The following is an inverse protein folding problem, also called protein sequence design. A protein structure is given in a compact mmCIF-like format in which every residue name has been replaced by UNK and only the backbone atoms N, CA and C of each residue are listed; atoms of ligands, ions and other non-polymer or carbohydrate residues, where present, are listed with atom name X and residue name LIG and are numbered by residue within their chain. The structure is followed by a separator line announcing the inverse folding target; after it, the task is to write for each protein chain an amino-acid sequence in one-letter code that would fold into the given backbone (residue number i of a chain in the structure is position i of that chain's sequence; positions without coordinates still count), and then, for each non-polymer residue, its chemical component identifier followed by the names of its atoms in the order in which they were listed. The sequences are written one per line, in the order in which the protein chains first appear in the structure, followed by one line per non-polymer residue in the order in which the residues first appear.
data_IF_756504301930
#
_entry.id   IF_756504301930
#
_cell.length_a   1.000
_cell.length_b   1.000
_cell.length_c   1.000
_cell.angle_alpha   90.00
_cell.angle_beta   90.00
_cell.angle_gamma   90.00
#
_symmetry.space_group_name_H-M   'P 1'
#
loop_
_entity.id
_entity.type
_entity.pdbx_description
1 polymer ?
#
# COMPACT_ATOMS: atom_id res chain seq x y z
N UNK A 1 22.48 21.79 -4.42
CA UNK A 1 22.42 20.60 -3.55
C UNK A 1 21.57 21.23 -2.85
N UNK A 2 20.33 20.86 -2.97
CA UNK A 2 19.11 20.85 -1.96
C UNK A 2 18.70 19.61 -1.23
N UNK A 3 18.26 19.77 0.30
CA UNK A 3 18.30 18.57 1.06
C UNK A 3 16.77 18.05 1.39
N UNK A 4 16.12 17.40 1.92
CA UNK A 4 15.20 16.64 2.15
C UNK A 4 15.10 15.69 3.04
N UNK A 5 14.44 15.89 4.39
CA UNK A 5 14.33 14.75 5.44
C UNK A 5 13.23 14.31 5.96
N UNK A 6 12.52 13.32 6.30
CA UNK A 6 11.53 12.97 6.67
C UNK A 6 12.01 11.66 8.05
N UNK A 7 11.32 11.98 9.18
CA UNK A 7 11.66 11.06 9.93
C UNK A 7 9.99 9.87 10.23
N UNK A 8 10.09 9.26 11.14
CA UNK A 8 8.52 8.92 11.91
C UNK A 8 9.83 7.62 12.97
N UNK A 9 9.14 7.47 13.98
CA UNK A 9 9.04 6.44 14.94
C UNK A 9 8.01 5.22 14.78
N UNK A 10 8.50 4.05 15.07
CA UNK A 10 7.72 2.83 14.53
C UNK A 10 8.26 1.94 16.21
N UNK A 11 7.24 1.12 16.32
CA UNK A 11 7.67 0.48 17.55
C UNK A 11 8.13 -0.45 17.47
N UNK A 12 8.11 -1.36 16.28
CA UNK A 12 8.82 -2.17 15.47
C UNK A 12 10.48 -2.65 15.85
N UNK A 13 11.29 -3.45 16.24
CA UNK A 13 12.74 -3.18 16.05
C UNK A 13 13.44 -3.52 14.54
N UNK A 14 14.23 -2.57 14.50
CA UNK A 14 15.24 -2.34 13.23
C UNK A 14 15.38 -3.63 12.26
N UNK A 15 15.29 -4.28 13.16
CA UNK A 15 15.89 -5.36 12.17
C UNK A 15 14.56 -6.00 11.29
N UNK A 16 13.25 -6.24 11.80
CA UNK A 16 12.12 -6.47 11.74
C UNK A 16 11.50 -5.00 10.45
N UNK A 17 11.78 -3.70 11.14
CA UNK A 17 11.41 -2.65 9.66
C UNK A 17 12.32 -2.62 8.22
N UNK A 18 13.80 -2.78 9.12
CA UNK A 18 14.22 -3.03 7.70
C UNK A 18 14.35 -4.17 6.44
N UNK A 19 13.94 -5.74 7.27
CA UNK A 19 13.11 -7.32 6.52
C UNK A 19 12.13 -6.30 5.61
N UNK A 20 10.88 -5.43 5.99
CA UNK A 20 10.06 -5.63 5.48
C UNK A 20 10.23 -4.65 4.11
N UNK A 21 11.35 -3.58 4.00
CA UNK A 21 11.46 -3.45 2.96
C UNK A 21 12.60 -4.04 2.13
N UNK A 22 13.59 -5.25 2.22
CA UNK A 22 13.54 -6.19 1.57
C UNK A 22 12.88 -6.80 0.74
N UNK A 23 11.81 -7.08 1.12
CA UNK A 23 10.52 -7.60 0.87
C UNK A 23 10.16 -7.81 -0.59
N UNK A 24 9.72 -8.20 -1.34
CA UNK A 24 9.01 -8.00 -2.73
C UNK A 24 7.52 -7.21 -2.88
N UNK A 25 7.39 -6.29 -3.60
CA UNK A 25 6.14 -5.49 -3.74
C UNK A 25 6.13 -4.43 -2.57
N UNK A 26 7.00 -4.65 -1.66
CA UNK A 26 7.55 -3.13 -0.92
C UNK A 26 7.37 -1.67 -1.68
N UNK A 27 8.62 -1.70 -2.80
CA UNK A 27 8.19 -0.33 -3.45
C UNK A 27 6.55 -0.19 -4.06
N UNK A 28 5.77 -1.23 -4.51
CA UNK A 28 4.72 -1.08 -4.77
C UNK A 28 3.86 -0.36 -3.78
N UNK A 29 3.95 -1.39 -2.48
CA UNK A 29 3.36 -0.03 -1.11
C UNK A 29 3.55 0.97 -0.99
N UNK A 30 4.71 1.61 -1.03
CA UNK A 30 5.68 2.67 -0.71
C UNK A 30 5.59 3.59 -2.06
N UNK A 31 4.36 3.00 -3.22
CA UNK A 31 4.49 4.12 -4.52
C UNK A 31 2.95 4.76 -3.93
N UNK A 32 2.56 6.18 -4.01
CA UNK A 32 1.51 6.68 -3.72
C UNK A 32 0.55 6.73 -4.92
N UNK A 33 -0.52 6.46 -4.82
CA UNK A 33 -1.06 6.26 -5.68
C UNK A 33 -1.64 7.35 -7.09
N UNK A 34 -1.54 8.54 -6.07
CA UNK A 34 -1.62 9.68 -7.19
C UNK A 34 -0.58 10.31 -7.84
N UNK A 35 1.10 9.45 -7.60
CA UNK A 35 1.97 9.68 -8.00
C UNK A 35 2.04 8.97 -9.53
N UNK A 36 2.19 10.03 -10.81
CA UNK A 36 2.22 8.89 -12.07
C UNK A 36 3.30 8.73 -12.70
N UNK A 37 3.45 7.30 -12.03
CA UNK A 37 4.46 6.67 -11.99
C UNK A 37 3.80 5.22 -12.15
N UNK A 38 4.74 4.29 -13.16
CA UNK A 38 4.14 3.07 -13.09
C UNK A 38 5.53 1.83 -13.01
N UNK A 39 5.68 1.09 -12.17
CA UNK A 39 6.75 0.02 -11.67
C UNK A 39 6.29 -0.86 -12.69
N UNK A 40 8.09 -0.89 -13.17
CA UNK A 40 8.21 -1.30 -14.33
C UNK A 40 9.02 -2.90 -13.99
N UNK A 41 9.68 -2.05 -13.29
CA UNK A 41 10.64 -3.48 -12.92
C UNK A 41 11.03 -3.04 -11.21
N UNK A 42 10.61 -3.89 -10.37
CA UNK A 42 11.27 -4.11 -8.60
C UNK A 42 12.27 -4.19 -8.99
N UNK A 43 13.86 -3.78 -8.12
CA UNK A 43 14.73 -4.19 -8.18
C UNK A 43 14.43 -6.15 -6.95
N UNK A 44 15.40 -6.79 -7.44
CA UNK A 44 15.40 -7.84 -6.72
C UNK A 44 16.05 -7.93 -5.44
N UNK A 45 16.70 -7.02 -4.76
CA UNK A 45 17.06 -7.26 -3.62
C UNK A 45 17.31 -5.73 -3.71
N UNK A 46 18.07 -5.01 -2.08
CA UNK A 46 18.58 -3.66 -1.39
C UNK A 46 20.39 -3.83 -1.94
N UNK A 47 20.79 -4.86 -2.36
CA UNK A 47 21.89 -5.14 -2.44
C UNK A 47 23.05 -3.78 -3.43
N UNK A 48 24.09 -3.93 -3.60
CA UNK A 48 24.66 -3.00 -4.38
C UNK A 48 24.78 -3.40 -5.81
N UNK A 49 24.29 -2.37 -7.21
CA UNK A 49 24.28 -2.32 -8.38
C UNK A 49 22.37 -3.06 -8.19
N UNK A 50 21.87 -3.62 -7.59
CA UNK A 50 20.24 -3.55 -7.89
C UNK A 50 19.63 -2.40 -8.33
N UNK A 51 19.08 -2.98 -9.45
CA UNK A 51 17.88 -2.13 -10.27
C UNK A 51 16.43 -2.10 -9.90
N UNK A 52 15.60 -0.69 -9.79
CA UNK A 52 14.49 -0.99 -10.31
C UNK A 52 14.12 0.26 -11.32
N UNK A 53 13.13 0.03 -12.19
CA UNK A 53 13.04 0.99 -13.38
C UNK A 53 11.50 1.44 -13.06
N UNK A 54 10.92 2.82 -13.18
CA UNK A 54 9.94 3.01 -13.04
C UNK A 54 9.96 3.76 -14.34
N UNK A 55 8.08 3.90 -15.00
CA UNK A 55 7.99 4.60 -15.97
C UNK A 55 6.81 5.69 -15.74
N UNK A 56 7.38 6.94 -15.77
CA UNK A 56 6.44 8.21 -15.89
C UNK A 56 5.58 8.39 -16.78
N UNK A 57 4.24 8.38 -16.17
CA UNK A 57 3.02 9.42 -16.67
C UNK A 57 2.78 10.44 -16.86
N UNK A 58 3.55 10.87 -18.13
CA UNK A 58 3.82 12.26 -18.05
C UNK A 58 3.20 12.24 -19.80
N UNK A 59 1.90 13.79 -19.62
CA UNK A 59 1.64 13.82 -20.67
C UNK A 59 2.53 14.15 -21.96
N UNK A 60 1.82 12.95 -23.15
CA UNK A 60 3.24 13.51 -24.48
C UNK A 60 3.42 11.42 -24.69
N UNK A 61 3.84 11.26 -25.93
CA UNK A 61 3.95 10.25 -26.70
C UNK A 61 5.11 9.32 -25.99
N UNK A 62 6.17 9.96 -25.01
CA UNK A 62 7.22 9.32 -24.62
C UNK A 62 6.77 9.25 -23.12
N UNK A 63 7.06 7.90 -22.50
CA UNK A 63 7.26 7.57 -21.57
C UNK A 63 8.44 7.66 -20.93
N UNK A 64 8.95 8.25 -20.44
CA UNK A 64 10.75 8.43 -19.96
C UNK A 64 10.51 7.31 -18.69
N UNK A 65 11.42 6.77 -18.80
CA UNK A 65 12.03 5.74 -17.81
C UNK A 65 12.83 6.43 -16.65
N UNK A 66 12.69 6.44 -14.94
CA UNK A 66 13.45 6.03 -14.01
C UNK A 66 14.05 5.20 -13.62
N UNK A 67 15.17 5.25 -14.07
CA UNK A 67 15.86 4.09 -12.93
C UNK A 67 16.94 4.24 -11.94
N UNK A 68 16.39 3.98 -10.55
CA UNK A 68 17.10 3.75 -9.54
C UNK A 68 18.15 2.81 -9.31
N UNK A 69 19.15 2.72 -9.15
CA UNK A 69 20.47 1.91 -8.98
C UNK A 69 20.89 1.74 -7.13
N UNK A 70 20.48 0.94 -6.27
CA UNK A 70 21.69 0.92 -5.28
C UNK A 70 22.34 0.47 -4.99
N UNK A 71 23.39 1.60 -3.97
CA UNK A 71 25.09 1.97 -4.11
C UNK A 71 25.40 1.97 -2.45
N UNK A 72 24.21 1.69 -1.69
CA UNK A 72 24.78 1.48 -0.35
C UNK A 72 24.18 0.50 0.17
N UNK A 73 24.76 -0.71 1.03
CA UNK A 73 23.95 -1.34 1.45
C UNK A 73 24.56 -1.77 2.81
N UNK A 74 23.72 -1.57 4.21
CA UNK A 74 24.35 -1.54 5.53
C UNK A 74 23.22 -2.30 6.19
N UNK A 75 22.74 -3.64 5.84
CA UNK A 75 21.75 -4.06 7.01
C UNK A 75 22.33 -4.50 8.13
N UNK A 76 21.07 -4.41 9.25
CA UNK A 76 19.75 -3.75 9.09
C UNK A 76 19.65 -2.25 9.36
N UNK A 77 20.67 -1.52 8.88
CA UNK A 77 20.73 -0.04 9.42
C UNK A 77 20.66 1.20 8.12
N UNK A 78 20.75 0.51 6.53
CA UNK A 78 20.71 1.38 5.81
C UNK A 78 21.05 1.00 4.32
N UNK A 79 20.38 1.68 3.50
CA UNK A 79 20.91 1.14 2.14
C UNK A 79 20.10 2.16 1.28
N UNK A 80 21.01 2.89 0.32
CA UNK A 80 20.91 3.90 -0.67
C UNK A 80 20.52 3.50 -2.18
N UNK A 81 19.65 4.51 -2.41
CA UNK A 81 19.18 4.45 -3.61
C UNK A 81 19.91 5.78 -4.81
N UNK A 82 20.23 5.43 -5.84
CA UNK A 82 20.55 6.91 -6.77
C UNK A 82 19.60 6.73 -7.87
N UNK A 83 19.90 7.93 -8.84
CA UNK A 83 18.87 8.09 -9.98
C UNK A 83 20.23 7.75 -10.99
N UNK A 84 20.12 7.05 -11.61
CA UNK A 84 20.95 6.27 -12.69
C UNK A 84 20.45 7.78 -14.00
N UNK A 85 19.00 6.91 -14.57
CA UNK A 85 18.33 7.79 -15.18
C UNK A 85 17.16 8.28 -14.66
N UNK A 86 16.79 9.82 -15.16
CA UNK A 86 15.16 10.41 -14.65
C UNK A 86 15.27 11.89 -14.19
N UNK A 87 14.31 12.36 -14.03
CA UNK A 87 13.69 13.71 -13.70
C UNK A 87 14.90 14.80 -12.98
N UNK A 88 15.67 14.28 -12.28
CA UNK A 88 16.87 15.00 -11.57
C UNK A 88 17.98 15.21 -11.94
N UNK A 89 18.54 16.00 -12.00
CA UNK A 89 19.89 15.93 -12.52
C UNK A 89 21.19 15.33 -11.24
N UNK A 90 20.73 15.11 -10.27
CA UNK A 90 21.12 14.52 -9.22
C UNK A 90 20.13 13.93 -8.38
N UNK A 91 19.87 12.61 -7.81
CA UNK A 91 18.96 12.21 -7.22
C UNK A 91 19.63 10.66 -5.88
N UNK A 92 20.21 11.33 -5.27
CA UNK A 92 20.56 10.27 -4.03
C UNK A 92 19.69 10.23 -2.57
N UNK A 93 19.41 9.56 -1.68
CA UNK A 93 18.19 9.01 -1.07
C UNK A 93 18.78 7.82 0.07
N UNK A 94 18.88 8.11 1.34
CA UNK A 94 19.28 7.31 2.16
C UNK A 94 18.04 7.16 2.97
N UNK A 95 17.92 5.77 3.02
CA UNK A 95 17.07 5.21 3.92
C UNK A 95 17.99 4.64 5.52
N UNK A 96 17.92 5.13 6.44
CA UNK A 96 18.23 4.91 7.55
C UNK A 96 17.17 4.21 8.56
N UNK A 97 17.66 3.38 9.46
CA UNK A 97 17.04 2.69 10.34
C UNK A 97 17.91 2.42 11.89
N UNK A 98 17.55 3.60 12.49
CA UNK A 98 18.52 3.75 13.88
C UNK A 98 17.45 3.30 15.04
N UNK A 99 17.73 2.72 16.02
CA UNK A 99 17.27 2.02 17.28
C UNK A 99 16.83 3.08 17.72
N UNK A 100 15.26 2.74 17.85
CA UNK A 100 14.01 3.95 18.58
C UNK A 100 13.69 3.88 20.30
N UNK A 101 12.88 4.95 20.83
CA UNK A 101 12.40 5.02 21.77
C UNK A 101 11.78 2.88 22.05
N UNK A 102 11.88 2.78 23.62
CA UNK A 102 11.21 1.66 23.60
C UNK A 102 11.57 0.12 22.80
N UNK A 103 12.73 0.49 22.02
CA UNK A 103 13.17 -0.72 21.58
C UNK A 103 12.87 -1.08 20.01
N UNK A 104 11.88 0.20 19.77
CA UNK A 104 11.32 0.57 18.54
C UNK A 104 12.44 0.64 17.63
N UNK A 105 11.78 1.72 16.58
CA UNK A 105 12.94 2.04 15.24
C UNK A 105 12.42 3.55 15.09
N UNK A 106 13.82 4.52 14.76
CA UNK A 106 13.76 5.76 14.34
C UNK A 106 14.06 5.37 12.86
N UNK A 107 12.85 5.61 11.63
CA UNK A 107 13.08 5.64 10.27
C UNK A 107 13.38 6.75 9.98
N UNK A 108 14.78 7.23 8.73
CA UNK A 108 15.05 8.49 8.42
C UNK A 108 15.06 7.76 6.58
N UNK A 109 14.43 9.18 6.37
CA UNK A 109 14.53 9.20 4.67
C UNK A 109 15.18 10.58 4.49
N UNK A 110 16.37 10.48 3.93
CA UNK A 110 17.46 11.45 3.79
C UNK A 110 17.26 11.79 1.84
N UNK A 111 17.27 12.63 1.30
CA UNK A 111 17.25 13.19 -0.20
C UNK A 111 18.07 14.33 -0.39
N UNK A 112 19.31 13.46 -1.18
CA UNK A 112 20.14 15.52 -1.46
C UNK A 112 19.72 14.91 -3.35
N UNK A 113 18.94 16.02 -3.71
CA UNK A 113 18.64 16.26 -4.98
C UNK A 113 19.14 17.58 -5.59
N UNK A 114 19.13 17.41 -6.97
CA UNK A 114 19.69 18.80 -7.79
C UNK A 114 18.21 18.67 -8.80
N UNK A 115 17.68 19.95 -9.19
CA UNK A 115 16.33 19.95 -10.32
C UNK A 115 17.52 20.28 -11.19
N UNK A 116 16.82 20.14 -12.64
CA UNK A 116 17.57 20.49 -14.05
C UNK A 116 17.05 21.86 -14.76
N UNK A 117 16.38 22.79 -14.06
CA UNK A 117 16.11 24.16 -13.77
C UNK A 117 16.01 24.94 -13.05
N UNK A 118 16.56 26.33 -12.95
CA UNK A 118 16.84 26.88 -11.76
C UNK A 118 15.08 27.68 -10.76
N UNK A 119 15.12 26.41 -9.84
CA UNK A 119 15.12 27.45 -8.64
C UNK A 119 13.62 27.79 -8.34
N UNK A 120 12.59 27.80 -9.23
CA UNK A 120 11.30 28.52 -9.59
C UNK A 120 10.20 26.98 -9.30
N UNK A 121 10.61 25.95 -9.40
CA UNK A 121 9.72 24.92 -9.15
C UNK A 121 10.02 23.89 -7.93
N UNK A 122 11.35 25.01 -7.06
CA UNK A 122 11.48 24.16 -5.37
C UNK A 122 10.95 23.88 -4.89
N UNK A 123 9.25 24.97 -4.15
CA UNK A 123 8.35 25.07 -3.17
C UNK A 123 7.70 24.15 -3.83
N UNK A 124 7.18 23.58 -5.00
CA UNK A 124 6.38 22.49 -5.71
C UNK A 124 7.07 21.38 -5.44
N UNK A 125 8.47 20.68 -5.84
CA UNK A 125 9.04 19.89 -5.76
C UNK A 125 8.83 19.53 -4.09
N UNK A 126 9.51 20.62 -2.86
CA UNK A 126 9.90 19.88 -1.49
C UNK A 126 8.16 19.61 -1.07
N UNK A 127 7.07 20.63 -1.69
CA UNK A 127 5.42 19.72 -1.33
C UNK A 127 5.29 18.86 -1.44
N UNK A 128 5.82 18.67 -2.99
CA UNK A 128 5.69 16.67 -3.78
C UNK A 128 6.19 16.14 -2.55
N UNK A 129 7.46 16.06 -2.51
CA UNK A 129 8.20 14.71 -1.62
C UNK A 129 7.69 14.83 -0.41
N UNK A 130 7.43 16.05 0.19
CA UNK A 130 6.53 16.28 1.54
C UNK A 130 5.62 15.28 1.67
N UNK A 131 4.50 15.59 1.17
CA UNK A 131 3.38 14.40 0.14
C UNK A 131 3.56 12.92 0.29
N UNK A 132 4.35 12.47 -0.84
CA UNK A 132 5.02 11.77 -0.86
C UNK A 132 5.73 10.50 0.43
N UNK A 133 6.69 11.30 0.93
CA UNK A 133 7.26 10.60 1.67
C UNK A 133 6.88 10.72 3.36
N UNK A 134 5.58 11.21 3.80
CA UNK A 134 4.53 11.16 4.55
C UNK A 134 3.91 10.24 4.17
N UNK A 135 3.18 9.89 3.17
CA UNK A 135 2.70 8.61 2.96
C UNK A 135 3.61 7.07 2.68
N UNK A 136 4.14 7.52 2.35
CA UNK A 136 5.29 6.40 2.50
C UNK A 136 5.76 5.61 4.10
N UNK A 137 6.09 6.74 4.64
CA UNK A 137 5.90 6.23 6.39
C UNK A 137 5.26 5.55 7.04
N UNK A 138 3.59 6.45 6.69
CA UNK A 138 2.32 6.33 7.26
C UNK A 138 1.88 4.56 6.20
N UNK A 139 2.31 4.43 5.71
CA UNK A 139 2.29 3.18 4.47
C UNK A 139 2.83 1.69 5.55
N UNK A 140 4.61 2.22 5.74
CA UNK A 140 5.13 0.93 6.49
C UNK A 140 4.69 1.11 7.93
N UNK A 141 4.26 2.24 8.72
CA UNK A 141 3.35 1.85 9.78
C UNK A 141 2.32 1.19 9.94
N UNK A 142 1.04 1.62 9.32
CA UNK A 142 0.20 0.76 8.15
C UNK A 142 0.34 -0.90 8.40
N UNK A 143 0.92 -0.87 7.82
CA UNK A 143 1.75 -2.17 7.18
C UNK A 143 2.30 -3.35 8.72
N UNK A 144 3.05 -2.91 9.32
CA UNK A 144 3.66 -3.24 9.85
C UNK A 144 2.91 -3.52 11.22
N UNK A 145 1.63 -2.40 11.58
CA UNK A 145 0.78 -2.25 12.41
C UNK A 145 -0.47 -3.57 12.71
N UNK A 146 -0.69 -3.72 11.18
CA UNK A 146 -1.78 -4.78 10.86
C UNK A 146 -0.87 -6.09 10.97
N UNK A 147 0.25 -6.56 10.55
CA UNK A 147 0.85 -7.55 10.73
C UNK A 147 0.85 -8.10 12.27
N UNK A 148 1.64 -6.81 13.08
CA UNK A 148 1.10 -7.06 14.53
C UNK A 148 -0.30 -7.48 15.10
N UNK A 149 -1.39 -6.91 14.46
CA UNK A 149 -2.57 -7.60 14.78
C UNK A 149 -3.13 -8.58 14.41
N UNK A 150 -2.61 -9.24 13.41
CA UNK A 150 -2.55 -10.46 12.96
C UNK A 150 -1.52 -11.50 13.72
N UNK A 151 -1.05 -11.06 14.94
CA UNK A 151 -0.26 -11.86 15.89
C UNK A 151 0.77 -12.93 15.08
N UNK A 152 1.62 -14.32 15.27
CA UNK A 152 2.41 -14.65 14.78
C UNK A 152 2.00 -15.61 13.90
N UNK A 153 1.85 -15.80 12.70
CA UNK A 153 1.68 -16.79 11.68
C UNK A 153 3.33 -17.52 10.98
N UNK A 154 2.71 -18.57 10.40
CA UNK A 154 3.79 -19.41 9.44
C UNK A 154 3.29 -18.55 7.95
N UNK A 155 4.26 -17.93 7.56
CA UNK A 155 4.08 -17.98 5.59
C UNK A 155 3.71 -18.82 5.44
N UNK A 156 2.90 -18.59 4.20
CA UNK A 156 2.13 -19.60 3.21
C UNK A 156 2.30 -19.24 2.00
N UNK A 157 2.23 -20.25 0.91
CA UNK A 157 2.07 -19.69 -0.71
C UNK A 157 0.74 -19.83 -1.07
N UNK A 158 0.33 -18.23 -1.51
CA UNK A 158 -1.22 -17.85 -1.72
C UNK A 158 -1.40 -18.08 -3.11
N UNK A 159 -2.52 -18.33 -3.39
CA UNK A 159 -2.57 -18.33 -4.90
C UNK A 159 -3.40 -17.04 -5.12
N UNK A 160 -3.79 -16.05 -5.87
CA UNK A 160 -4.54 -14.73 -6.29
C UNK A 160 -4.87 -14.97 -7.33
N UNK A 161 -6.23 -14.92 -7.81
CA UNK A 161 -6.99 -15.52 -8.70
C UNK A 161 -7.64 -14.22 -9.12
N UNK A 162 -8.35 -14.23 -10.26
CA UNK A 162 -9.33 -12.54 -10.77
C UNK A 162 -8.36 -11.53 -10.97
N UNK A 163 -8.99 -10.22 -11.13
CA UNK A 163 -8.39 -8.75 -11.96
C UNK A 163 -7.47 -8.85 -11.04
N UNK A 164 -6.41 -8.13 -11.98
CA UNK A 164 -4.97 -7.66 -11.14
C UNK A 164 -5.20 -6.42 -10.78
N UNK A 165 -6.02 -5.18 -11.27
CA UNK A 165 -5.95 -4.05 -10.68
C UNK A 165 -7.48 -3.86 -10.39
N UNK A 166 -7.83 -2.79 -9.45
CA UNK A 166 -6.58 -2.20 -8.83
C UNK A 166 -6.61 -3.92 -6.99
N UNK A 167 -7.28 -4.02 -7.07
CA UNK A 167 -7.24 -5.26 -5.42
C UNK A 167 -6.59 -6.08 -5.71
N UNK A 168 -6.08 -6.72 -6.86
CA UNK A 168 -4.99 -7.95 -6.87
C UNK A 168 -3.82 -7.48 -6.77
N UNK A 169 -3.04 -6.48 -7.36
CA UNK A 169 -1.54 -6.22 -7.39
C UNK A 169 -1.36 -5.63 -5.84
N UNK A 170 -2.26 -4.61 -5.28
CA UNK A 170 -2.42 -4.08 -3.85
C UNK A 170 -2.62 -5.34 -2.63
N UNK A 171 -2.93 -6.22 -3.50
CA UNK A 171 -3.16 -7.62 -2.19
C UNK A 171 -1.97 -8.56 -2.11
N UNK A 172 -1.41 -8.65 -3.41
CA UNK A 172 -0.09 -8.98 -3.40
C UNK A 172 1.11 -8.74 -3.64
N UNK A 173 1.18 -7.81 -3.45
CA UNK A 173 2.35 -6.45 -2.80
C UNK A 173 1.94 -6.77 -0.67
N UNK A 174 0.98 -6.46 -0.59
CA UNK A 174 0.77 -6.62 1.01
C UNK A 174 1.19 -8.13 1.34
N UNK A 175 0.53 -9.25 0.69
CA UNK A 175 1.14 -10.77 0.99
C UNK A 175 2.38 -10.41 0.88
N UNK A 176 3.30 -10.19 0.31
CA UNK A 176 4.26 -10.49 -0.42
C UNK A 176 5.75 -9.83 1.01
N UNK A 177 4.99 -8.60 1.14
CA UNK A 177 5.50 -7.84 2.51
C UNK A 177 5.50 -8.31 3.68
N UNK A 178 4.60 -9.07 3.92
CA UNK A 178 3.62 -9.96 4.96
C UNK A 178 4.59 -11.42 5.16
N UNK A 179 5.46 -11.45 4.39
CA UNK A 179 6.21 -12.72 4.45
C UNK A 179 5.41 -13.93 3.33
N UNK A 180 4.03 -13.96 2.87
CA UNK A 180 3.67 -14.83 2.05
C UNK A 180 4.59 -15.12 1.12
N UNK A 181 4.01 -15.99 0.48
CA UNK A 181 4.33 -16.11 -1.22
C UNK A 181 3.36 -16.64 -1.99
N UNK A 182 3.32 -15.07 -2.98
CA UNK A 182 2.43 -15.38 -3.97
C UNK A 182 2.65 -16.03 -5.13
N UNK A 183 2.17 -17.14 -5.47
CA UNK A 183 2.18 -18.29 -5.97
C UNK A 183 1.49 -18.45 -7.63
N UNK A 184 1.66 -18.99 -8.82
CA UNK A 184 0.03 -19.49 -9.51
C UNK A 184 0.20 -20.74 -9.73
N UNK A 185 1.03 -21.65 -8.54
CA UNK A 185 0.89 -23.51 -8.60
C UNK A 185 0.85 -23.69 -7.02
N UNK A 186 0.83 -25.08 -6.99
CA UNK A 186 0.86 -25.31 -5.44
C UNK A 186 0.35 -24.41 -4.43
N UNK A 187 -0.57 -23.99 -4.14
CA UNK A 187 -0.55 -23.01 -3.19
C UNK A 187 -1.44 -23.44 -2.17
N UNK A 188 -1.02 -23.45 -0.66
CA UNK A 188 -1.76 -23.54 0.75
C UNK A 188 -3.22 -22.86 0.91
N UNK A 189 -3.30 -21.92 0.08
CA UNK A 189 -4.01 -20.92 0.19
C UNK A 189 -4.64 -20.29 -1.17
N UNK A 190 -5.68 -20.28 -1.62
CA UNK A 190 -6.34 -19.21 -2.73
C UNK A 190 -7.37 -18.07 -2.15
N UNK A 191 -6.78 -16.98 -2.78
CA UNK A 191 -7.95 -15.71 -3.10
C UNK A 191 -8.23 -15.73 -4.08
N UNK A 192 -9.36 -15.75 -4.63
CA UNK A 192 -10.50 -15.14 -5.51
C UNK A 192 -10.96 -14.06 -5.53
N UNK A 193 -10.50 -13.10 -6.63
CA UNK A 193 -11.02 -11.90 -6.12
C UNK A 193 -12.31 -11.84 -7.07
N UNK A 194 -12.92 -12.60 -8.12
CA UNK A 194 -13.58 -12.75 -9.40
C UNK A 194 -14.89 -13.63 -7.96
N UNK A 195 -14.86 -14.44 -6.87
CA UNK A 195 -15.76 -14.97 -5.97
C UNK A 195 -15.67 -14.18 -4.86
N UNK A 196 -14.49 -13.15 -4.52
CA UNK A 196 -14.39 -12.84 -2.96
C UNK A 196 -14.02 -13.89 -2.23
N UNK A 197 -13.40 -14.84 -2.54
CA UNK A 197 -13.33 -16.04 -1.60
C UNK A 197 -12.29 -16.20 -1.12
N UNK A 198 -11.50 -16.79 0.34
CA UNK A 198 -10.58 -16.67 1.16
C UNK A 198 -10.56 -18.18 1.31
N UNK A 199 -9.92 -19.24 0.61
CA UNK A 199 -10.21 -20.98 0.62
C UNK A 199 -8.70 -21.30 1.02
N UNK A 200 -9.01 -21.81 2.45
CA UNK A 200 -7.29 -22.69 3.04
C UNK A 200 -7.76 -23.77 3.25
N UNK A 201 -7.28 -24.93 2.95
CA UNK A 201 -8.15 -26.58 3.18
C UNK A 201 -8.99 -26.70 2.98
N UNK A 202 -10.29 -27.07 3.53
CA UNK A 202 -11.91 -27.16 3.87
C UNK A 202 -12.33 -26.11 4.11
N UNK A 203 -11.99 -24.51 4.56
CA UNK A 203 -12.26 -23.70 4.96
C UNK A 203 -12.66 -22.27 4.20
N UNK A 204 -13.77 -21.94 3.66
CA UNK A 204 -13.57 -21.04 2.61
C UNK A 204 -14.86 -19.76 3.19
N UNK A 205 -13.65 -18.50 3.63
CA UNK A 205 -14.21 -16.99 3.73
C UNK A 205 -15.01 -16.65 2.75
N UNK A 206 -16.05 -15.94 2.56
CA UNK A 206 -16.54 -15.04 1.78
C UNK A 206 -16.75 -13.54 1.64
N UNK A 207 -15.85 -12.70 1.37
CA UNK A 207 -15.88 -10.99 1.51
C UNK A 207 -17.32 -10.80 0.87
N UNK A 208 -18.12 -9.57 1.45
CA UNK A 208 -19.20 -8.85 1.01
C UNK A 208 -18.61 -7.63 1.02
N UNK A 209 -18.47 -6.92 0.13
CA UNK A 209 -18.27 -5.47 -0.23
C UNK A 209 -18.78 -4.78 -1.45
N UNK A 210 -19.13 -3.25 -1.41
CA UNK A 210 -19.07 -2.73 -3.01
C UNK A 210 -18.23 -3.19 -4.15
N UNK A 211 -18.33 -3.28 -4.98
CA UNK A 211 -17.84 -3.70 -5.84
C UNK A 211 -17.58 -2.74 -7.34
N UNK A 212 -16.29 -2.55 -8.21
CA UNK A 212 -16.85 -1.19 -9.03
C UNK A 212 -15.02 -0.49 -9.41
N UNK A 213 -15.33 0.21 -10.32
CA UNK A 213 -14.12 0.84 -10.36
C UNK A 213 -13.99 2.37 -8.88
N UNK A 214 -13.28 2.52 -8.14
CA UNK A 214 -12.99 3.23 -7.00
C UNK A 214 -14.08 4.66 -7.50
N UNK A 215 -14.64 5.23 -6.50
CA UNK A 215 -15.16 6.31 -7.15
C UNK A 215 -14.13 7.52 -7.78
N UNK A 216 -13.00 7.70 -6.74
CA UNK A 216 -11.82 8.14 -7.36
C UNK A 216 -10.49 7.04 -7.43
N UNK A 217 -10.04 7.22 -8.75
CA UNK A 217 -9.06 6.40 -8.91
C UNK A 217 -7.46 6.53 -7.71
N UNK A 218 -7.80 8.02 -7.29
CA UNK A 218 -6.80 8.28 -6.56
C UNK A 218 -7.03 8.07 -4.71
N UNK A 219 -8.12 7.79 -4.48
CA UNK A 219 -8.70 7.52 -3.38
C UNK A 219 -8.80 5.68 -2.96
N UNK A 220 -8.82 4.90 -3.86
CA UNK A 220 -8.96 3.93 -3.83
C UNK A 220 -10.32 3.35 -3.01
N UNK A 221 -11.29 3.84 -3.01
CA UNK A 221 -12.89 3.77 -2.04
C UNK A 221 -13.25 2.89 -3.10
N UNK A 222 -14.32 2.32 -2.59
CA UNK A 222 -15.32 1.21 -3.37
C UNK A 222 -16.20 1.83 -2.51
N UNK A 223 -17.38 1.75 -2.97
CA UNK A 223 -18.46 2.24 -2.41
C UNK A 223 -20.02 1.71 -3.21
N UNK A 224 -21.45 1.51 -2.14
CA UNK A 224 -22.69 1.26 -3.08
C UNK A 224 -23.48 1.62 -1.88
N UNK A 225 -24.76 2.03 -2.32
CA UNK A 225 -26.35 2.44 -1.44
C UNK A 225 -26.23 3.69 -2.05
N UNK A 226 -27.57 3.92 -1.23
CA UNK A 226 -27.98 5.24 -1.66
C UNK A 226 -28.36 5.97 -0.71
N UNK A 227 -28.72 6.03 0.91
CA UNK A 227 -28.05 6.73 1.96
C UNK A 227 -28.92 5.63 3.58
N UNK A 228 -27.44 5.47 4.14
CA UNK A 228 -26.71 5.56 4.01
C UNK A 228 -25.43 4.94 3.27
N UNK A 229 -24.54 5.54 2.71
CA UNK A 229 -23.62 4.72 1.93
C UNK A 229 -22.71 3.77 2.22
N UNK A 230 -22.52 2.86 2.01
CA UNK A 230 -21.99 1.86 2.42
C UNK A 230 -20.49 1.46 1.68
N UNK A 231 -19.58 1.50 2.46
CA UNK A 231 -18.19 2.26 1.73
C UNK A 231 -16.31 1.19 2.62
N UNK A 232 -15.62 0.91 1.60
CA UNK A 232 -14.42 0.17 2.32
C UNK A 232 -13.37 0.86 1.62
N UNK A 233 -12.40 0.92 1.65
CA UNK A 233 -11.22 1.86 1.27
C UNK A 233 -10.18 0.55 0.63
N UNK A 234 -9.28 0.60 -0.45
CA UNK A 234 -8.58 -0.72 -0.89
C UNK A 234 -7.73 -0.83 0.16
N UNK A 235 -7.15 -0.49 1.06
CA UNK A 235 -6.58 -0.86 2.14
C UNK A 235 -6.93 -1.71 3.37
N UNK A 236 -7.96 -1.52 4.00
CA UNK A 236 -8.98 -2.04 4.66
C UNK A 236 -9.62 -3.53 3.75
N UNK A 237 -9.75 -3.83 2.84
CA UNK A 237 -10.12 -4.47 2.08
C UNK A 237 -9.41 -5.74 1.64
N UNK A 238 -7.69 -5.28 1.70
CA UNK A 238 -6.78 -6.17 1.23
C UNK A 238 -6.25 -6.60 2.47
N UNK A 239 -6.68 -6.02 3.90
CA UNK A 239 -6.31 -6.23 5.23
C UNK A 239 -6.97 -6.94 5.10
N UNK A 240 -8.50 -7.07 5.28
CA UNK A 240 -9.50 -8.01 5.50
C UNK A 240 -9.16 -9.75 4.73
N UNK A 241 -8.41 -9.55 3.63
CA UNK A 241 -8.35 -10.59 2.38
C UNK A 241 -7.51 -11.20 2.91
N UNK A 242 -6.06 -10.60 3.68
CA UNK A 242 -5.09 -10.73 4.59
C UNK A 242 -5.27 -11.64 6.01
N UNK A 243 -6.41 -10.82 6.61
CA UNK A 243 -7.16 -11.34 7.94
C UNK A 243 -7.96 -12.64 8.10
N UNK A 244 -8.14 -12.57 6.33
CA UNK A 244 -9.18 -13.68 6.65
C UNK A 244 -8.76 -14.94 6.81
N UNK A 245 -7.55 -14.88 5.05
CA UNK A 245 -6.19 -15.99 5.36
C UNK A 245 -5.64 -16.36 6.50
N UNK A 246 -5.40 -15.52 7.17
CA UNK A 246 -4.79 -16.02 8.45
C UNK A 246 -5.30 -16.64 9.78
N UNK A 247 -6.64 -15.84 9.79
CA UNK A 247 -7.39 -16.65 11.34
C UNK A 247 -8.35 -17.78 10.73
N UNK A 248 -7.89 -18.09 11.42
CA UNK A 248 -8.84 -19.68 11.55
C UNK A 248 -10.40 -19.54 12.14
N UNK A 249 -10.47 -18.95 12.69
CA UNK A 249 -11.52 -18.21 13.28
C UNK A 249 -12.92 -17.90 12.66
N UNK A 250 -12.71 -17.02 11.27
CA UNK A 250 -12.88 -16.52 10.44
C UNK A 250 -13.97 -17.62 9.46
N UNK A 251 -14.91 -17.79 9.60
CA UNK A 251 -15.95 -18.79 8.79
C UNK A 251 -17.21 -18.04 7.57
N UNK A 252 -17.36 -18.46 6.67
CA UNK A 252 -18.80 -18.23 6.04
C UNK A 252 -18.80 -17.10 5.34
N UNK A 253 -19.81 -16.03 5.68
CA UNK A 253 -19.81 -14.70 4.46
C UNK A 253 -19.68 -13.56 5.68
N UNK A 254 -18.60 -12.67 5.52
CA UNK A 254 -18.09 -11.55 6.10
C UNK A 254 -18.01 -10.61 5.69
N UNK A 255 -18.39 -9.45 5.94
CA UNK A 255 -19.03 -8.15 5.28
C UNK A 255 -17.98 -7.53 5.34
N UNK A 256 -17.31 -6.76 4.59
CA UNK A 256 -15.93 -6.51 4.09
C UNK A 256 -16.40 -4.52 4.10
N UNK A 257 -16.85 -4.05 5.04
CA UNK A 257 -17.35 -2.28 4.96
C UNK A 257 -16.68 -1.93 5.71
N UNK A 258 -16.47 -0.84 5.72
CA UNK A 258 -16.00 0.61 7.18
C UNK A 258 -16.87 0.08 8.14
N UNK A 259 -16.97 0.70 9.65
CA UNK A 259 -17.73 0.02 10.84
C UNK A 259 -18.49 1.26 10.32
N UNK A 260 -18.69 2.98 9.78
CA UNK A 260 -19.27 3.67 9.62
C UNK A 260 -20.40 4.42 8.81
N UNK A 261 -21.49 4.04 8.24
CA UNK A 261 -21.82 4.67 7.06
C UNK A 261 -21.58 6.05 7.13
N UNK A 262 -21.53 6.60 6.03
CA UNK A 262 -21.17 7.83 5.35
C UNK A 262 -22.48 8.57 4.76
N UNK A 263 -23.61 9.27 5.17
CA UNK A 263 -24.72 9.99 4.25
C UNK A 263 -24.10 10.68 3.05
N UNK A 264 -24.86 10.45 2.08
CA UNK A 264 -24.77 10.46 0.85
C UNK A 264 -24.05 11.57 0.74
N UNK A 265 -24.82 12.41 0.86
CA UNK A 265 -24.21 13.84 0.52
C UNK A 265 -22.72 14.51 0.97
N UNK A 266 -22.55 13.95 1.97
CA UNK A 266 -21.08 14.12 2.91
C UNK A 266 -19.68 13.05 1.40
N UNK A 267 -20.18 12.21 1.55
CA UNK A 267 -19.82 10.95 0.52
C UNK A 267 -19.48 11.32 -0.63
N UNK A 268 -20.62 11.92 -1.05
CA UNK A 268 -20.12 12.77 -2.80
C UNK A 268 -19.55 13.94 -2.70
N UNK A 269 -19.77 14.65 -2.00
CA UNK A 269 -18.52 16.03 -1.35
C UNK A 269 -17.63 15.38 -1.51
N UNK A 270 -17.04 14.08 -0.86
CA UNK A 270 -15.84 13.96 -0.48
C UNK A 270 -15.01 13.07 -1.26
N UNK A 271 -15.68 11.95 -1.97
CA UNK A 271 -15.07 11.02 -2.84
C UNK A 271 -16.22 11.11 -4.66
N UNK A 272 -17.56 11.53 -4.36
CA UNK A 272 -18.00 11.38 -5.41
C UNK A 272 -19.09 10.77 -5.60
N UNK A 273 -19.76 10.99 -6.60
CA UNK A 273 -21.36 10.02 -6.19
C UNK A 273 -21.20 8.21 -6.38
N UNK A 274 -21.28 7.53 -5.91
CA UNK A 274 -21.15 6.14 -5.79
C UNK A 274 -21.76 5.67 -7.10
N UNK A 275 -21.30 4.67 -7.35
CA UNK A 275 -21.93 3.95 -9.15
C UNK A 275 -23.09 2.56 -8.29
N UNK A 276 -24.01 2.74 -8.73
CA UNK A 276 -24.53 1.57 -8.32
C UNK A 276 -24.22 0.03 -9.22
N UNK A 277 -23.12 -0.50 -7.89
CA UNK A 277 -22.90 -1.98 -8.66
C UNK A 277 -23.60 -3.13 -7.79
N UNK A 278 -23.75 -4.58 -8.46
CA UNK A 278 -23.96 -5.33 -6.96
C UNK A 278 -23.03 -5.73 -6.53
N UNK A 279 -23.19 -6.19 -5.21
CA UNK A 279 -21.83 -6.30 -4.05
C UNK A 279 -21.10 -7.69 -4.44
N UNK A 280 -20.16 -8.18 -4.17
CA UNK A 280 -19.57 -9.07 -3.83
C UNK A 280 -20.30 -10.18 -3.26
N UNK A 281 -20.17 -11.67 -3.78
CA UNK A 281 -21.15 -12.00 -2.80
C UNK A 281 -22.55 -12.13 -2.92
N UNK A 282 -23.45 -13.64 -2.38
CA UNK A 282 -24.89 -13.37 -2.56
C UNK A 282 -25.91 -12.48 -1.40
N UNK A 283 -27.04 -13.09 -0.40
CA UNK A 283 -27.42 -12.25 0.40
C UNK A 283 -26.55 -12.36 1.62
N UNK A 284 -26.95 -11.43 2.92
CA UNK A 284 -26.06 -11.84 3.67
C UNK A 284 -26.21 -12.76 4.97
N UNK A 285 -26.27 -13.63 5.77
CA UNK A 285 -26.35 -13.59 6.74
C UNK A 285 -25.10 -13.53 7.95
N UNK A 286 -25.47 -13.29 9.08
CA UNK A 286 -24.92 -12.82 10.85
C UNK A 286 -23.30 -13.37 10.72
N UNK A 287 -22.64 -12.15 10.47
CA UNK A 287 -21.19 -12.15 11.55
C UNK A 287 -20.58 -11.15 10.90
N UNK A 288 -20.82 -9.94 12.28
CA UNK A 288 -20.17 -8.80 11.97
C UNK A 288 -18.90 -8.83 12.53
N UNK A 289 -17.64 -9.06 11.63
CA UNK A 289 -16.17 -9.00 11.52
C UNK A 289 -15.50 -7.18 11.37
N UNK A 290 -15.63 -6.69 12.39
CA UNK A 290 -14.74 -5.15 12.20
C UNK A 290 -13.42 -5.40 12.07
N UNK A 291 -12.76 -5.23 11.02
CA UNK A 291 -11.02 -5.09 10.99
C UNK A 291 -10.92 -3.53 10.43
N UNK A 292 -10.47 -2.70 11.32
CA UNK A 292 -9.77 -1.62 11.21
C UNK A 292 -8.51 -1.57 10.12
N UNK A 293 -7.85 -1.69 9.20
CA UNK A 293 -6.71 -1.31 8.68
C UNK A 293 -6.13 0.10 8.52
N UNK A 294 -6.89 1.02 8.24
CA UNK A 294 -7.37 2.70 8.28
C UNK A 294 -8.16 3.15 8.50
N UNK A 295 -8.21 3.50 9.98
CA UNK A 295 -10.01 4.03 9.91
C UNK A 295 -10.03 5.64 9.69
N UNK A 296 -10.66 5.53 8.33
CA UNK A 296 -10.32 6.81 7.47
C UNK A 296 -10.47 8.01 7.89
N UNK A 297 -10.79 8.90 8.73
CA UNK A 297 -11.09 9.99 9.20
C UNK A 297 -9.60 10.93 9.29
N UNK A 298 -8.62 10.09 9.80
CA UNK A 298 -7.45 10.37 9.24
C UNK A 298 -7.19 10.42 7.71
N UNK A 299 -7.23 9.52 6.91
CA UNK A 299 -6.83 9.12 5.83
C UNK A 299 -8.13 10.23 4.92
N UNK A 300 -8.93 10.69 5.13
CA UNK A 300 -9.80 11.79 4.67
C UNK A 300 -9.11 12.91 4.38
N UNK A 301 -9.02 13.41 5.95
CA UNK A 301 -7.88 14.97 5.82
C UNK A 301 -6.52 14.98 5.19
N UNK A 302 -6.06 13.55 5.11
CA UNK A 302 -4.92 13.90 5.01
C UNK A 302 -4.64 13.53 3.09
N UNK A 303 -5.63 13.05 2.63
CA UNK A 303 -5.91 13.27 1.26
C UNK A 303 -6.63 14.61 0.65
N UNK A 304 -7.31 14.90 1.55
CA UNK A 304 -7.95 16.53 1.29
C UNK A 304 -7.20 17.73 1.11
N UNK A 305 -6.22 17.64 1.92
CA UNK A 305 -5.64 18.86 2.66
C UNK A 305 -6.27 19.30 3.46
N UNK A 306 -7.16 19.24 3.75
CA UNK A 306 -7.77 20.12 4.86
C UNK A 306 -7.79 19.25 6.21
N UNK A 307 -6.28 20.43 7.34
CA UNK A 307 -6.44 20.10 8.47
C UNK A 307 -7.54 19.98 9.31
#
# INVERSE_FOLDING_TARGET
MAKFVATSALPQPVAEVFDWHTRPGAMRRLTPPWEPVRIRQEAADLTEGSRAVLELDVPGPLAPRWVARHTGYRPPYEFVDVQEHGPFRRWEHHHRFEPGPGGGTTMIDEVEYDLPLLGLVKPLVEARLHRMFRYRHEQVRADLAAHDRLGPYSPLRVAVTGPEEPIGLALKALLSTAGHQVVTDRADAVIDLDACTVTRGERTVRLRYPRGEPVRRRLAVFAAGTDPVEWVTLEDLIGLYHFALIRSEVSGEVRATAPQTVPLREFTRLAGAPRATPPCGGPAPRGDYVFRYNALVPALHQLTGHQ
#
